data_IF_983049776456
#
_entry.id   IF_983049776456
#
_cell.length_a   1.000
_cell.length_b   1.000
_cell.length_c   1.000
_cell.angle_alpha   90.00
_cell.angle_beta   90.00
_cell.angle_gamma   90.00
#
_symmetry.space_group_name_H-M   'P 1'
#
loop_
_entity.id
_entity.type
_entity.pdbx_description
1 polymer ?
#
# COMPACT_ATOMS: atom_id res chain seq x y z
N UNK A 1 -22.49 4.75 -39.86
CA UNK A 1 -22.92 4.63 -38.73
C UNK A 1 -21.82 3.50 -37.70
N UNK A 2 -20.54 3.20 -37.63
CA UNK A 2 -20.17 2.84 -36.46
C UNK A 2 -20.68 1.87 -35.55
N UNK A 3 -19.64 0.92 -35.39
CA UNK A 3 -19.23 0.19 -34.00
C UNK A 3 -17.70 -0.14 -33.85
N UNK A 4 -17.08 0.38 -33.74
CA UNK A 4 -15.76 0.20 -33.35
C UNK A 4 -15.91 -0.18 -31.63
N UNK A 5 -16.13 -1.37 -31.97
CA UNK A 5 -16.55 -2.10 -30.56
C UNK A 5 -14.56 -2.74 -30.56
N UNK A 6 -13.71 -1.86 -30.18
CA UNK A 6 -12.76 -1.61 -29.51
C UNK A 6 -12.73 -2.80 -28.41
N UNK A 7 -12.52 -3.91 -28.89
CA UNK A 7 -12.05 -5.11 -27.49
C UNK A 7 -10.98 -4.36 -26.71
N UNK A 8 -11.23 -3.81 -25.80
CA UNK A 8 -9.92 -3.41 -24.64
C UNK A 8 -9.96 -5.26 -24.52
N UNK A 9 -8.98 -5.51 -24.72
CA UNK A 9 -8.17 -6.65 -24.17
C UNK A 9 -8.07 -5.93 -22.75
N UNK A 10 -8.35 -6.79 -21.90
CA UNK A 10 -8.42 -6.21 -20.39
C UNK A 10 -6.87 -7.18 -19.82
N UNK A 11 -5.62 -6.51 -20.74
CA UNK A 11 -4.56 -6.82 -20.98
C UNK A 11 -4.16 -7.35 -19.51
N UNK A 12 -4.22 -8.96 -18.92
CA UNK A 12 -4.11 -9.26 -17.74
C UNK A 12 -2.37 -8.93 -17.22
N UNK A 13 -2.47 -7.98 -15.96
CA UNK A 13 -1.87 -7.61 -16.02
C UNK A 13 -0.90 -8.93 -15.07
N UNK A 14 -0.25 -9.68 -15.68
CA UNK A 14 0.25 -11.14 -15.44
C UNK A 14 1.34 -10.88 -14.92
N UNK A 15 2.11 -11.27 -14.26
CA UNK A 15 3.53 -11.28 -13.05
C UNK A 15 4.73 -10.61 -12.68
N UNK A 16 4.06 -10.07 -14.26
CA UNK A 16 5.87 -8.54 -13.58
C UNK A 16 5.68 -7.70 -12.51
N UNK A 17 4.00 -7.21 -12.32
CA UNK A 17 3.78 -6.18 -11.22
C UNK A 17 3.56 -6.92 -9.93
N UNK A 18 3.55 -8.35 -9.93
CA UNK A 18 2.92 -8.65 -8.48
C UNK A 18 3.74 -8.41 -7.22
N UNK A 19 5.25 -8.44 -7.34
CA UNK A 19 6.27 -8.31 -6.34
C UNK A 19 6.45 -6.87 -5.23
N UNK A 20 5.98 -5.85 -6.26
CA UNK A 20 5.55 -4.75 -6.05
C UNK A 20 3.96 -4.00 -4.93
N UNK A 21 3.23 -4.67 -5.98
CA UNK A 21 1.85 -4.88 -5.36
C UNK A 21 2.46 -5.71 -3.75
N UNK A 22 2.50 -7.11 -3.83
CA UNK A 22 2.84 -7.72 -2.82
C UNK A 22 3.67 -6.69 -1.43
N UNK A 23 4.43 -5.97 -2.16
CA UNK A 23 5.35 -5.55 -0.98
C UNK A 23 4.26 -4.58 -0.29
N UNK A 24 3.54 -3.53 -0.97
CA UNK A 24 2.26 -2.46 -0.71
C UNK A 24 1.72 -2.81 -0.23
N UNK A 25 0.95 -3.94 -0.01
CA UNK A 25 -0.07 -4.87 0.29
C UNK A 25 0.48 -5.41 1.99
N UNK A 26 1.49 -6.03 1.83
CA UNK A 26 2.01 -6.37 3.11
C UNK A 26 2.59 -5.59 4.29
N UNK A 27 3.39 -4.22 3.62
CA UNK A 27 3.55 -2.86 4.47
C UNK A 27 2.65 -2.09 5.00
N UNK A 28 1.65 -2.27 4.24
CA UNK A 28 -0.05 -1.68 4.69
C UNK A 28 -0.80 -2.33 5.71
N UNK A 29 -0.73 -3.66 5.22
CA UNK A 29 -1.29 -4.48 6.18
C UNK A 29 -0.85 -4.43 7.69
N UNK A 30 0.42 -5.00 8.06
CA UNK A 30 1.58 -4.94 8.82
C UNK A 30 1.30 -3.57 9.81
N UNK A 31 1.67 -2.12 8.87
CA UNK A 31 1.18 -0.57 9.19
C UNK A 31 0.07 -0.70 10.21
N UNK A 32 -1.39 -1.25 9.35
CA UNK A 32 -2.51 -0.97 9.86
C UNK A 32 -2.68 -2.04 11.02
N UNK A 33 -2.10 -3.40 11.43
CA UNK A 33 -2.10 -4.36 12.56
C UNK A 33 -1.33 -3.95 13.51
N UNK A 34 -0.48 -2.87 13.07
CA UNK A 34 0.50 -2.32 14.49
C UNK A 34 -0.12 -1.02 15.00
N UNK A 35 -0.91 -0.71 13.97
CA UNK A 35 -2.05 0.86 14.37
C UNK A 35 -3.19 -0.15 15.69
N UNK A 36 -3.55 -0.77 14.97
CA UNK A 36 -4.65 -1.37 15.69
C UNK A 36 -3.90 -2.23 17.05
N UNK A 37 -2.71 -2.62 17.32
CA UNK A 37 -2.11 -3.10 18.20
C UNK A 37 -1.96 -1.56 19.90
N UNK A 38 -1.50 -0.51 19.34
CA UNK A 38 -1.46 0.52 19.67
C UNK A 38 -2.57 1.32 20.20
N UNK A 39 -3.85 1.43 19.50
CA UNK A 39 -5.03 1.60 19.49
C UNK A 39 -5.53 0.41 21.00
N UNK A 40 -4.94 -0.48 20.64
CA UNK A 40 -5.76 -1.58 22.02
C UNK A 40 -4.95 -1.51 23.32
N UNK A 41 -3.22 -1.51 23.44
CA UNK A 41 -2.39 -0.57 23.99
C UNK A 41 -3.16 0.49 24.73
N UNK A 42 -3.39 1.35 24.23
CA UNK A 42 -3.92 2.78 24.71
C UNK A 42 -4.96 2.22 25.57
N UNK A 43 -6.17 1.46 24.94
CA UNK A 43 -7.22 1.55 25.68
C UNK A 43 -7.19 0.50 26.78
N UNK A 44 -6.39 -0.61 27.36
CA UNK A 44 -5.45 -1.25 28.13
C UNK A 44 -4.87 0.10 29.40
N UNK A 45 -4.06 1.14 28.83
CA UNK A 45 -3.54 1.60 29.46
C UNK A 45 -4.28 3.09 30.10
N UNK A 46 -5.53 3.00 29.42
CA UNK A 46 -7.01 4.17 29.55
C UNK A 46 -7.89 3.53 30.82
N UNK A 47 -8.08 2.18 30.71
CA UNK A 47 -8.81 1.58 31.58
C UNK A 47 -8.28 0.90 32.81
N UNK A 48 -7.04 0.20 32.70
CA UNK A 48 -6.65 -0.46 33.72
C UNK A 48 -5.05 -0.16 34.05
N UNK A 49 -4.46 0.44 32.84
CA UNK A 49 -3.03 0.71 32.51
C UNK A 49 -2.36 1.56 33.67
N UNK A 50 -0.92 1.37 33.56
CA UNK A 50 0.23 2.65 34.35
C UNK A 50 0.12 3.86 32.82
N UNK A 51 0.26 4.86 33.19
CA UNK A 51 0.18 5.78 31.70
C UNK A 51 1.09 5.78 31.10
N UNK A 52 2.34 5.12 31.30
CA UNK A 52 3.55 5.19 29.85
C UNK A 52 3.05 4.02 28.99
N UNK A 53 1.60 3.04 28.95
CA UNK A 53 0.80 2.54 28.19
C UNK A 53 0.31 3.06 27.11
N UNK A 54 0.15 4.46 27.78
CA UNK A 54 -0.55 5.45 26.72
C UNK A 54 0.19 6.22 25.79
N UNK A 55 1.33 6.47 26.13
CA UNK A 55 2.19 6.86 25.86
C UNK A 55 3.15 5.90 24.73
N UNK A 56 3.35 4.89 25.07
CA UNK A 56 3.99 3.74 24.09
C UNK A 56 2.67 3.64 22.98
N UNK A 57 1.16 3.22 23.26
CA UNK A 57 0.47 3.14 22.49
C UNK A 57 0.42 4.38 21.61
N UNK A 58 0.43 5.18 22.16
CA UNK A 58 0.50 6.34 20.82
C UNK A 58 1.42 6.42 20.02
N UNK A 59 2.38 5.91 20.40
CA UNK A 59 3.83 6.14 19.61
C UNK A 59 3.89 4.97 18.47
N UNK A 60 2.99 3.70 19.10
CA UNK A 60 2.72 2.86 18.13
C UNK A 60 1.63 2.84 17.15
N UNK A 61 0.76 3.71 17.46
CA UNK A 61 -0.36 4.02 16.54
C UNK A 61 0.55 5.19 15.50
N UNK A 62 0.73 6.08 15.67
CA UNK A 62 1.86 7.24 14.94
C UNK A 62 2.75 6.20 13.82
N UNK A 63 3.83 5.38 14.18
CA UNK A 63 4.68 4.93 13.66
C UNK A 63 3.77 3.45 12.95
N UNK A 64 2.70 3.40 13.13
CA UNK A 64 1.75 1.85 12.59
C UNK A 64 1.08 3.21 11.33
N UNK A 65 0.81 3.92 11.44
CA UNK A 65 0.35 5.07 10.91
C UNK A 65 1.08 5.61 9.91
N UNK A 66 2.31 6.12 9.61
CA UNK A 66 3.30 6.85 8.70
C UNK A 66 3.65 5.01 7.82
N UNK A 67 3.67 3.70 8.59
CA UNK A 67 4.09 2.44 7.66
C UNK A 67 2.81 2.00 6.93
N UNK A 68 1.62 2.33 7.35
CA UNK A 68 0.80 2.56 6.43
C UNK A 68 0.51 3.47 5.37
N UNK A 69 0.77 4.75 5.84
CA UNK A 69 0.69 5.59 4.17
C UNK A 69 1.87 5.35 3.41
N UNK A 70 2.81 4.79 4.10
CA UNK A 70 4.20 4.37 3.15
C UNK A 70 3.82 3.39 2.19
N UNK A 71 3.43 2.36 2.60
CA UNK A 71 2.17 1.03 1.75
C UNK A 71 1.52 1.02 1.07
N UNK A 72 0.79 2.55 1.07
CA UNK A 72 -0.44 3.01 0.33
C UNK A 72 0.33 3.68 -0.48
N UNK A 73 1.73 4.36 -0.08
CA UNK A 73 2.32 5.53 -1.77
C UNK A 73 2.70 3.97 -2.54
N UNK A 74 3.40 3.14 -1.93
CA UNK A 74 3.97 2.07 -2.83
C UNK A 74 3.14 1.06 -3.38
N UNK A 75 1.60 1.17 -3.17
CA UNK A 75 0.86 0.72 -3.63
C UNK A 75 0.54 1.22 -4.83
N UNK A 76 0.55 2.78 -4.29
CA UNK A 76 -0.07 3.53 -5.88
C UNK A 76 0.88 4.33 -6.76
N UNK A 77 2.52 3.77 -6.44
CA UNK A 77 3.20 3.63 -7.23
C UNK A 77 3.00 2.78 -8.06
N UNK A 78 3.31 1.30 -7.77
CA UNK A 78 2.93 0.44 -8.38
C UNK A 78 2.03 0.26 -9.30
N UNK A 79 0.62 0.54 -9.21
CA UNK A 79 -0.64 0.85 -9.92
C UNK A 79 -0.84 1.89 -11.17
N UNK A 80 0.39 3.06 -10.84
CA UNK A 80 0.43 4.04 -11.64
C UNK A 80 1.64 4.49 -12.67
N UNK A 81 2.81 3.67 -11.87
CA UNK A 81 3.71 3.75 -13.02
C UNK A 81 3.77 2.70 -13.93
N UNK A 82 2.83 1.94 -14.06
CA UNK A 82 2.69 0.41 -15.53
C UNK A 82 3.26 1.56 -16.89
N UNK A 83 2.56 2.24 -16.55
CA UNK A 83 2.26 3.51 -17.81
C UNK A 83 3.47 3.76 -18.26
N UNK A 84 4.83 3.59 -17.74
CA UNK A 84 6.46 3.82 -18.62
C UNK A 84 6.58 2.69 -19.48
N UNK A 85 6.12 2.43 -20.49
CA UNK A 85 6.01 1.00 -20.92
C UNK A 85 7.90 1.55 -21.77
N UNK A 86 8.07 0.46 -22.33
CA UNK A 86 9.45 0.51 -22.78
C UNK A 86 9.73 1.58 -24.10
N UNK A 87 10.75 2.33 -24.02
CA UNK A 87 10.35 3.54 -24.81
C UNK A 87 10.70 2.69 -26.46
N UNK A 88 10.22 2.79 -27.43
CA UNK A 88 10.01 2.50 -28.57
C UNK A 88 11.71 2.47 -29.22
N UNK A 89 12.18 1.53 -29.55
CA UNK A 89 13.93 1.65 -30.04
C UNK A 89 13.47 2.16 -31.14
N UNK A 90 13.73 3.32 -31.18
CA UNK A 90 13.66 4.04 -32.72
C UNK A 90 14.37 3.09 -33.83
N UNK A 91 13.87 2.13 -34.73
CA UNK A 91 14.60 2.26 -36.26
C UNK A 91 16.14 1.54 -36.30
N UNK A 92 15.99 0.32 -36.83
CA UNK A 92 17.70 0.35 -37.46
C UNK A 92 16.56 -0.14 -38.85
N UNK A 93 16.93 0.58 -40.21
CA UNK A 93 16.44 0.06 -41.70
C UNK A 93 17.51 -0.78 -41.60
#
# INVERSE_FOLDING_TARGET
>A
MSNDTGSAHAQPATRASRPRLLVGILTFGFGMLLTAGGIVAVLIGAVQGPAWLIAVGIGGVIIGLVLAFLGMVLLYRALVAPASGPRPTTGKK
#
